data_IF_133786306621
#
_entry.id   IF_133786306621
#
_cell.length_a   1.000
_cell.length_b   1.000
_cell.length_c   1.000
_cell.angle_alpha   90.00
_cell.angle_beta   90.00
_cell.angle_gamma   90.00
#
_symmetry.space_group_name_H-M   'P 1'
#
loop_
_entity.id
_entity.type
_entity.pdbx_description
1 polymer ?
#
# COMPACT_ATOMS: atom_id res chain seq x y z
N UNK A 1 4.13 -25.09 21.18
CA UNK A 1 4.45 -23.34 20.79
C UNK A 1 4.13 -23.76 19.05
N UNK A 2 3.10 -22.93 19.08
CA UNK A 2 2.65 -22.74 16.83
C UNK A 2 3.73 -21.71 16.53
N UNK A 3 4.40 -22.19 16.00
CA UNK A 3 5.64 -20.95 15.13
C UNK A 3 4.58 -19.90 14.46
N UNK A 4 4.49 -18.82 15.02
CA UNK A 4 4.16 -17.69 14.57
C UNK A 4 4.42 -17.39 12.98
N UNK A 5 3.42 -17.83 11.85
CA UNK A 5 3.68 -17.45 11.04
C UNK A 5 4.12 -16.32 10.25
N UNK A 6 5.18 -15.93 9.42
CA UNK A 6 5.60 -14.71 9.08
C UNK A 6 4.85 -14.24 7.91
N UNK A 7 4.88 -12.62 8.42
CA UNK A 7 3.90 -11.75 7.56
C UNK A 7 4.29 -11.52 6.12
N UNK A 8 4.01 -11.13 4.75
CA UNK A 8 4.36 -10.57 3.92
C UNK A 8 3.71 -9.93 3.37
N UNK A 9 3.89 -8.62 2.79
CA UNK A 9 2.94 -7.91 2.27
C UNK A 9 3.46 -7.46 1.08
N UNK A 10 2.72 -7.71 -0.14
CA UNK A 10 2.28 -7.49 -1.74
C UNK A 10 2.12 -6.14 -1.44
N UNK A 11 2.47 -5.09 -2.15
CA UNK A 11 2.11 -3.52 -2.73
C UNK A 11 2.09 -3.83 -3.70
N UNK A 12 0.65 -3.78 -4.02
CA UNK A 12 0.16 -2.82 -5.77
C UNK A 12 0.31 -1.89 -6.01
N UNK A 13 2.33 -1.11 -6.44
CA UNK A 13 2.99 -0.65 -6.96
C UNK A 13 2.31 0.54 -7.67
N UNK A 14 1.65 0.18 -8.76
CA UNK A 14 0.88 0.63 -10.08
C UNK A 14 -0.25 1.02 -9.19
N UNK A 15 -1.72 0.43 -8.97
CA UNK A 15 -2.42 0.67 -8.35
C UNK A 15 -1.86 2.34 -7.41
N UNK A 16 -0.90 1.83 -6.44
CA UNK A 16 -0.61 3.13 -5.82
C UNK A 16 -0.25 4.10 -6.22
N UNK A 17 0.54 3.94 -7.41
CA UNK A 17 0.99 5.25 -8.13
C UNK A 17 -0.37 6.03 -8.71
N UNK A 18 -1.59 5.52 -9.25
CA UNK A 18 -2.64 6.24 -10.00
C UNK A 18 -3.29 6.96 -8.49
N UNK A 19 -3.18 6.49 -7.31
CA UNK A 19 -3.89 6.93 -5.99
C UNK A 19 -3.12 7.71 -6.00
N UNK A 20 -2.09 7.62 -5.48
CA UNK A 20 -0.88 8.82 -4.64
C UNK A 20 -1.10 10.56 -5.63
N UNK A 21 -1.64 10.20 -7.24
CA UNK A 21 -1.08 11.03 -8.03
C UNK A 21 -2.65 11.74 -7.76
N UNK A 22 -3.54 10.77 -7.81
CA UNK A 22 -4.97 11.69 -7.78
C UNK A 22 -5.19 12.03 -6.36
N UNK A 23 -4.77 11.97 -5.31
CA UNK A 23 -4.90 11.86 -4.39
C UNK A 23 -4.39 13.52 -3.46
N UNK A 24 -3.17 13.76 -4.44
CA UNK A 24 -2.60 15.50 -4.05
C UNK A 24 -2.27 15.60 -4.94
N UNK A 25 -3.01 16.96 -5.43
CA UNK A 25 -3.05 17.76 -6.59
C UNK A 25 -2.04 18.51 -5.94
N UNK A 26 -1.21 19.30 -7.66
CA UNK A 26 -0.50 20.28 -7.68
C UNK A 26 0.91 20.74 -6.93
N UNK A 27 1.27 19.40 -6.66
CA UNK A 27 2.52 19.43 -5.63
C UNK A 27 4.07 19.10 -6.67
N UNK A 28 4.57 20.60 -6.66
CA UNK A 28 6.06 20.63 -7.46
C UNK A 28 7.12 20.48 -6.50
N UNK A 29 8.12 20.70 -7.37
CA UNK A 29 9.63 21.30 -6.72
C UNK A 29 9.82 22.50 -7.15
N UNK A 30 10.61 23.26 -7.20
CA UNK A 30 10.79 25.02 -7.18
C UNK A 30 10.99 24.77 -8.79
N UNK A 31 11.96 23.73 -9.16
CA UNK A 31 12.34 23.77 -10.85
C UNK A 31 10.98 23.34 -11.50
N UNK A 32 9.87 23.28 -11.05
CA UNK A 32 8.31 23.09 -11.30
C UNK A 32 8.18 21.65 -12.17
N UNK A 33 8.82 20.55 -11.37
CA UNK A 33 8.81 19.25 -11.66
C UNK A 33 7.42 18.78 -10.83
N UNK A 34 6.66 18.26 -11.50
CA UNK A 34 5.71 16.95 -10.92
C UNK A 34 6.12 16.60 -9.48
N UNK A 35 6.02 16.33 -8.50
CA UNK A 35 6.56 15.55 -7.45
C UNK A 35 5.05 14.89 -6.39
N UNK A 36 4.14 15.20 -6.90
CA UNK A 36 2.82 14.38 -6.62
C UNK A 36 2.67 13.01 -5.86
N UNK A 37 2.66 12.67 -7.20
CA UNK A 37 2.02 11.21 -6.98
C UNK A 37 3.95 10.53 -6.49
N UNK A 38 5.48 10.65 -6.66
CA UNK A 38 6.42 10.56 -5.46
C UNK A 38 6.18 10.97 -4.07
N UNK A 39 5.39 11.80 -3.70
CA UNK A 39 5.22 12.08 -2.12
C UNK A 39 4.16 11.59 -1.70
N UNK A 40 3.16 11.43 -2.41
CA UNK A 40 1.46 10.54 -1.51
C UNK A 40 2.45 8.82 -1.79
N UNK A 41 3.22 8.44 -3.03
CA UNK A 41 3.09 6.83 -2.84
C UNK A 41 4.20 6.92 -1.59
N UNK A 42 5.11 7.78 -1.45
CA UNK A 42 6.37 7.63 -0.56
C UNK A 42 5.61 7.81 1.01
N UNK A 43 4.65 8.29 1.13
CA UNK A 43 3.99 8.17 2.39
C UNK A 43 3.29 7.75 2.90
N UNK A 44 2.36 6.81 1.45
CA UNK A 44 1.58 5.21 1.23
C UNK A 44 2.24 4.34 1.58
N UNK A 45 3.49 4.08 1.34
CA UNK A 45 4.71 3.31 1.53
C UNK A 45 4.83 2.91 2.88
N UNK A 46 5.55 4.23 3.59
CA UNK A 46 5.89 4.72 4.67
C UNK A 46 5.10 4.15 6.38
N UNK A 47 3.47 4.44 5.83
CA UNK A 47 2.27 3.80 6.38
C UNK A 47 2.34 2.51 6.77
N UNK A 48 2.34 2.04 5.54
CA UNK A 48 2.28 0.31 5.38
C UNK A 48 3.16 -0.52 6.03
N UNK A 49 4.58 0.29 6.29
CA UNK A 49 5.89 -0.02 6.51
C UNK A 49 5.49 0.13 8.14
N UNK A 50 5.07 0.94 8.57
CA UNK A 50 5.05 1.54 10.36
C UNK A 50 4.07 1.02 10.96
N UNK A 51 3.10 1.45 10.14
CA UNK A 51 1.30 1.05 10.84
C UNK A 51 1.32 -1.06 10.89
N UNK A 52 1.59 -1.40 9.91
CA UNK A 52 1.59 -2.94 9.80
C UNK A 52 2.65 -3.81 10.52
N UNK A 53 3.48 -3.40 10.90
CA UNK A 53 5.36 -3.38 11.00
C UNK A 53 5.10 -5.15 10.39
N UNK A 54 5.10 -5.16 9.11
CA UNK A 54 5.47 -6.43 8.23
C UNK A 54 7.01 -6.83 8.67
N UNK A 55 6.93 -8.26 8.13
CA UNK A 55 8.23 -9.16 8.50
C UNK A 55 8.57 -8.72 7.17
N UNK A 56 8.10 -9.34 6.00
CA UNK A 56 8.69 -9.25 4.51
C UNK A 56 7.90 -8.22 3.95
N UNK A 57 8.01 -7.56 2.80
CA UNK A 57 7.41 -6.56 2.05
C UNK A 57 8.15 -6.19 0.42
N UNK A 58 7.09 -6.45 0.05
CA UNK A 58 7.56 -6.12 -1.95
C UNK A 58 6.60 -5.33 -2.42
N UNK A 59 7.09 -4.50 -3.48
CA UNK A 59 6.25 -3.79 -4.34
C UNK A 59 6.34 -4.30 -6.11
N UNK A 60 5.31 -4.07 -6.23
CA UNK A 60 5.24 -4.71 -7.60
C UNK A 60 4.30 -4.29 -8.81
N UNK A 61 4.72 -3.64 -9.83
CA UNK A 61 4.80 -2.99 -10.65
C UNK A 61 4.41 -3.58 -11.95
N UNK A 62 3.20 -2.85 -12.78
CA UNK A 62 3.82 -3.37 -14.18
C UNK A 62 4.51 -3.16 -15.02
N UNK A 63 5.06 -3.95 -15.60
CA UNK A 63 6.20 -4.12 -16.52
C UNK A 63 5.67 -3.14 -17.74
N UNK A 64 6.60 -2.55 -18.82
CA UNK A 64 5.94 -1.88 -19.34
C UNK A 64 5.75 -2.29 -20.59
N UNK A 65 4.85 -2.33 -21.58
CA UNK A 65 4.80 -3.35 -22.58
C UNK A 65 2.91 -3.75 -22.37
N UNK A 66 2.44 -4.30 -22.95
CA UNK A 66 1.41 -5.53 -23.50
C UNK A 66 1.55 -6.58 -22.65
N UNK A 67 0.56 -7.08 -21.69
CA UNK A 67 0.36 -8.27 -21.11
C UNK A 67 -0.05 -9.41 -21.99
N UNK A 68 0.21 -10.65 -21.59
CA UNK A 68 -0.39 -11.66 -22.33
C UNK A 68 -2.18 -11.52 -22.97
N UNK A 69 -2.78 -10.45 -21.76
CA UNK A 69 -4.24 -10.92 -22.39
C UNK A 69 -4.56 -9.73 -23.39
N UNK A 70 -3.54 -9.07 -24.02
CA UNK A 70 -3.57 -8.06 -25.57
C UNK A 70 -3.52 -8.92 -26.31
N UNK A 71 -2.83 -10.20 -26.50
CA UNK A 71 -2.58 -11.32 -27.31
C UNK A 71 -3.93 -12.04 -27.46
N UNK A 72 -4.74 -12.06 -26.28
CA UNK A 72 -5.91 -12.69 -26.30
C UNK A 72 -7.08 -12.17 -26.86
N UNK A 73 -6.60 -10.79 -26.59
CA UNK A 73 -8.00 -9.68 -26.76
C UNK A 73 -7.51 -8.46 -27.13
N UNK A 74 -7.23 -7.89 -28.37
CA UNK A 74 -6.73 -6.75 -28.91
C UNK A 74 -7.48 -4.98 -28.45
N UNK A 75 -8.42 -5.52 -27.59
CA UNK A 75 -9.61 -4.42 -27.10
C UNK A 75 -9.11 -3.91 -26.10
N UNK A 76 -8.66 -4.89 -24.85
CA UNK A 76 -8.27 -5.30 -23.60
C UNK A 76 -7.56 -3.76 -23.06
N UNK A 77 -8.25 -3.31 -22.16
CA UNK A 77 -7.56 -2.29 -22.07
C UNK A 77 -7.71 -0.91 -22.87
N UNK A 78 -8.12 -1.02 -24.27
CA UNK A 78 -7.71 0.44 -24.98
C UNK A 78 -8.45 1.44 -25.20
N UNK A 79 -9.49 1.29 -24.16
CA UNK A 79 -10.36 2.34 -23.40
C UNK A 79 -9.53 3.11 -22.31
N UNK A 80 -8.60 2.47 -21.80
CA UNK A 80 -7.75 3.80 -21.07
C UNK A 80 -7.33 4.63 -21.66
N UNK A 81 -6.94 5.50 -20.75
CA UNK A 81 -6.75 7.07 -21.62
C UNK A 81 -5.06 6.94 -21.10
N UNK A 82 -4.18 7.53 -21.73
CA UNK A 82 -3.16 7.74 -21.79
C UNK A 82 -2.76 8.46 -20.35
N UNK A 83 -1.45 8.03 -19.89
CA UNK A 83 -1.09 8.20 -18.71
C UNK A 83 -0.89 9.48 -18.92
N UNK A 84 -1.27 9.96 -17.71
CA UNK A 84 -0.78 12.07 -17.78
C UNK A 84 0.81 12.44 -18.09
N UNK A 85 0.81 13.12 -18.47
CA UNK A 85 2.24 13.46 -18.88
C UNK A 85 3.12 14.18 -18.02
N UNK A 86 2.76 14.77 -16.43
CA UNK A 86 3.42 14.67 -15.80
C UNK A 86 3.42 13.79 -14.62
N UNK A 87 2.88 12.86 -14.71
CA UNK A 87 2.91 11.39 -14.03
C UNK A 87 4.30 10.76 -14.64
N UNK A 88 4.11 10.23 -15.85
CA UNK A 88 5.09 9.63 -16.65
C UNK A 88 6.69 9.80 -15.75
N UNK A 89 7.65 11.28 -15.73
CA UNK A 89 8.60 11.46 -15.37
C UNK A 89 8.67 10.75 -13.62
N UNK A 90 7.36 10.99 -13.11
CA UNK A 90 7.89 10.40 -11.55
C UNK A 90 7.77 8.94 -12.18
N UNK A 91 7.46 8.16 -12.08
CA UNK A 91 7.86 6.75 -12.36
C UNK A 91 8.66 5.95 -11.94
N UNK A 92 10.06 7.22 -12.52
CA UNK A 92 11.07 6.60 -12.19
C UNK A 92 12.01 6.68 -11.06
N UNK A 93 11.17 7.96 -10.15
CA UNK A 93 11.65 8.68 -9.27
C UNK A 93 11.00 7.73 -7.94
N UNK A 94 9.72 7.16 -8.09
CA UNK A 94 8.83 6.01 -7.35
C UNK A 94 9.88 5.07 -7.28
N UNK A 95 10.25 4.29 -8.27
CA UNK A 95 11.08 3.45 -8.29
C UNK A 95 12.24 3.24 -7.89
N UNK A 96 13.08 4.60 -8.10
CA UNK A 96 14.32 4.87 -7.06
C UNK A 96 14.16 5.00 -5.67
N UNK A 97 12.92 5.72 -4.94
CA UNK A 97 11.98 5.64 -3.71
C UNK A 97 12.23 3.67 -3.26
N UNK A 98 11.25 3.37 -3.73
CA UNK A 98 11.42 1.71 -3.27
C UNK A 98 12.85 0.92 -3.20
N UNK A 99 13.93 1.65 -3.85
CA UNK A 99 15.05 0.99 -3.99
C UNK A 99 15.78 1.42 -3.10
N UNK A 100 15.98 2.99 -2.91
CA UNK A 100 16.83 3.13 -1.63
C UNK A 100 15.96 3.01 -0.67
N UNK A 101 14.60 2.39 -0.41
CA UNK A 101 13.82 1.90 0.82
C UNK A 101 14.79 0.29 0.91
N UNK A 102 15.86 -0.28 0.19
CA UNK A 102 15.86 -1.76 0.00
C UNK A 102 14.99 -2.31 -0.35
N UNK A 103 13.68 -1.64 -0.33
CA UNK A 103 12.64 -3.03 -1.25
C UNK A 103 12.74 -3.82 -2.59
N UNK A 104 12.34 -4.83 -2.57
CA UNK A 104 11.75 -5.54 -4.26
C UNK A 104 10.97 -5.01 -4.91
N UNK A 105 11.64 -4.26 -6.15
CA UNK A 105 11.00 -3.27 -6.93
C UNK A 105 10.12 -4.51 -8.09
N UNK A 106 9.43 -4.97 -8.14
CA UNK A 106 8.89 -6.68 -9.02
C UNK A 106 8.16 -6.24 -9.98
N UNK A 107 8.74 -6.82 -11.46
CA UNK A 107 7.91 -6.29 -12.86
C UNK A 107 8.55 -7.35 -13.44
N UNK A 108 7.32 -8.19 -14.14
CA UNK A 108 8.24 -9.20 -15.51
C UNK A 108 7.05 -8.79 -17.12
N UNK A 109 8.05 -8.25 -17.82
CA UNK A 109 7.40 -8.11 -19.11
C UNK A 109 6.50 -8.84 -20.03
N UNK A 110 5.25 -9.05 -19.83
CA UNK A 110 4.43 -10.13 -20.19
C UNK A 110 3.45 -10.18 -19.50
N UNK A 111 3.51 -9.69 -17.96
CA UNK A 111 2.34 -10.15 -16.75
C UNK A 111 2.02 -8.81 -16.80
N UNK A 112 0.82 -9.08 -15.78
CA UNK A 112 0.85 -7.60 -14.93
C UNK A 112 0.79 -7.57 -13.44
N UNK A 113 0.84 -6.54 -12.85
CA UNK A 113 1.17 -6.58 -11.37
C UNK A 113 0.54 -7.85 -10.62
N UNK A 114 -0.95 -7.88 -11.30
CA UNK A 114 -1.84 -8.53 -10.17
C UNK A 114 -1.38 -10.06 -10.60
N UNK A 115 -0.97 -10.42 -11.77
CA UNK A 115 -0.56 -11.51 -12.04
C UNK A 115 0.45 -12.42 -11.12
N UNK A 116 1.40 -11.12 -10.91
CA UNK A 116 2.76 -11.20 -10.02
C UNK A 116 2.88 -11.84 -8.70
N UNK A 117 1.05 -10.85 -8.51
CA UNK A 117 0.93 -10.92 -6.90
C UNK A 117 0.10 -12.15 -6.52
N UNK A 118 -0.58 -12.57 -7.11
CA UNK A 118 -1.37 -13.76 -7.12
C UNK A 118 -0.35 -15.26 -7.42
N UNK A 119 0.36 -14.89 -7.73
CA UNK A 119 2.10 -15.93 -8.24
C UNK A 119 2.44 -15.94 -7.23
N UNK A 120 3.02 -15.06 -6.62
CA UNK A 120 3.56 -14.68 -5.12
C UNK A 120 2.67 -15.21 -3.94
N UNK A 121 1.32 -14.81 -3.60
CA UNK A 121 0.19 -15.12 -2.68
C UNK A 121 0.25 -16.99 -2.37
N UNK A 122 0.33 -17.10 -3.55
CA UNK A 122 0.26 -18.77 -4.06
C UNK A 122 1.33 -19.25 -3.21
N UNK A 123 2.68 -18.71 -4.14
CA UNK A 123 3.96 -19.36 -3.72
C UNK A 123 4.44 -19.28 -1.69
N UNK A 124 3.77 -18.73 -1.40
CA UNK A 124 4.32 -18.26 0.02
C UNK A 124 3.32 -18.31 0.93
N UNK A 125 1.98 -18.86 0.63
CA UNK A 125 0.99 -19.11 1.46
C UNK A 125 1.54 -21.07 1.99
N UNK A 126 2.12 -21.90 0.08
CA UNK A 126 2.10 -23.09 0.82
C UNK A 126 3.66 -23.11 1.45
N UNK A 127 4.36 -22.02 1.79
CA UNK A 127 5.57 -22.36 2.24
C UNK A 127 5.15 -21.63 3.79
N UNK A 128 3.81 -21.09 4.21
CA UNK A 128 3.44 -20.66 5.28
C UNK A 128 3.76 -19.57 5.87
N UNK A 129 3.56 -18.90 4.67
CA UNK A 129 3.47 -17.21 5.58
C UNK A 129 1.76 -16.67 5.91
N UNK A 130 1.59 -15.51 6.16
CA UNK A 130 0.58 -14.96 5.84
C UNK A 130 0.61 -13.90 5.26
N UNK A 131 -0.23 -13.53 4.41
CA UNK A 131 -0.38 -12.63 3.54
C UNK A 131 -1.25 -11.65 3.43
N UNK A 132 -0.60 -10.53 2.83
CA UNK A 132 -1.56 -9.07 3.31
C UNK A 132 -0.95 -8.48 2.13
N UNK A 133 -2.31 -8.60 0.78
CA UNK A 133 -1.81 -7.69 -0.45
C UNK A 133 -2.67 -6.55 -0.33
N UNK A 134 -2.07 -4.82 -0.26
CA UNK A 134 -2.08 -4.00 -0.21
C UNK A 134 -2.40 -3.27 -1.46
N UNK A 135 -3.77 -3.02 -2.01
CA UNK A 135 -4.58 -2.86 -2.88
C UNK A 135 -6.03 -2.34 -2.86
N UNK A 136 -6.40 -1.52 -3.55
CA UNK A 136 -8.07 -1.23 -3.31
C UNK A 136 -8.63 -2.18 -5.04
N UNK A 137 -7.60 -2.75 -6.01
CA UNK A 137 -8.51 -3.56 -6.80
C UNK A 137 -9.09 -5.41 -6.29
N UNK A 138 -10.48 -4.99 -6.90
CA UNK A 138 -11.63 -6.05 -6.67
C UNK A 138 -10.88 -7.49 -7.43
N UNK A 139 -10.53 -6.86 -7.84
CA UNK A 139 -10.33 -8.43 -9.10
C UNK A 139 -8.60 -9.38 -7.97
N UNK A 140 -8.01 -8.82 -7.08
CA UNK A 140 -7.49 -9.25 -6.24
C UNK A 140 -7.84 -10.17 -5.24
N UNK A 141 -9.59 -9.81 -5.13
CA UNK A 141 -10.85 -10.96 -4.58
C UNK A 141 -10.34 -12.25 -4.43
N UNK A 142 -9.82 -12.52 -5.89
CA UNK A 142 -9.65 -14.05 -6.32
C UNK A 142 -8.70 -15.02 -4.95
N UNK A 143 -7.79 -13.99 -4.72
CA UNK A 143 -6.55 -14.68 -3.77
C UNK A 143 -6.86 -14.62 -2.34
N UNK A 144 -7.86 -14.47 -2.27
CA UNK A 144 -8.41 -14.61 -0.83
C UNK A 144 -8.48 -15.62 -0.14
N UNK A 145 -7.77 -15.72 0.89
CA UNK A 145 -8.35 -16.64 1.87
C UNK A 145 -7.64 -16.49 3.02
N UNK A 146 -7.70 -18.05 4.34
CA UNK A 146 -7.67 -18.40 5.36
C UNK A 146 -6.18 -17.15 5.78
N UNK A 147 -5.54 -17.58 5.28
CA UNK A 147 -3.84 -16.80 5.43
C UNK A 147 -3.91 -15.63 4.24
N UNK A 148 -4.41 -14.76 3.76
CA UNK A 148 -4.60 -14.03 2.93
C UNK A 148 -5.91 -13.18 3.11
N UNK A 149 -5.32 -11.68 3.34
CA UNK A 149 -6.26 -11.08 3.16
C UNK A 149 -6.09 -9.64 2.23
N UNK A 150 -6.53 -9.11 1.63
CA UNK A 150 -6.27 -7.59 1.33
C UNK A 150 -6.62 -6.63 1.94
N UNK A 151 -5.94 -5.15 1.91
CA UNK A 151 -5.81 -4.17 2.50
C UNK A 151 -5.87 -2.92 1.60
N UNK A 152 -6.81 -2.21 1.76
CA UNK A 152 -7.49 -0.79 1.45
C UNK A 152 -7.23 0.00 2.30
N UNK A 153 -5.76 0.77 1.86
CA UNK A 153 -5.28 2.18 2.45
C UNK A 153 -6.10 3.35 2.76
N UNK A 154 -6.83 3.27 1.95
CA UNK A 154 -7.54 5.24 1.77
C UNK A 154 -8.92 4.25 2.47
N UNK A 155 -9.41 3.41 2.06
CA UNK A 155 -10.60 2.79 3.25
C UNK A 155 -10.28 2.51 4.77
N UNK A 156 -9.22 2.26 4.75
CA UNK A 156 -8.90 1.49 6.02
C UNK A 156 -9.38 0.59 6.65
N UNK A 157 -9.16 -0.65 5.56
CA UNK A 157 -10.34 -1.51 5.71
C UNK A 157 -9.06 -2.78 5.19
N UNK A 158 -9.63 -4.01 5.64
CA UNK A 158 -8.91 -5.34 5.45
C UNK A 158 -10.18 -5.93 4.73
N UNK A 159 -9.99 -6.43 3.83
CA UNK A 159 -10.66 -7.31 3.28
C UNK A 159 -10.22 -9.33 3.07
N UNK A 160 -11.29 -10.20 3.87
CA UNK A 160 -11.38 -11.58 3.97
C UNK A 160 -12.31 -12.43 3.54
N UNK A 161 -12.44 -13.54 3.85
CA UNK A 161 -13.43 -14.54 2.79
C UNK A 161 -14.95 -13.80 3.18
N UNK A 162 -14.90 -12.77 4.16
CA UNK A 162 -16.60 -13.21 4.57
C UNK A 162 -17.08 -11.34 3.75
N UNK A 163 -15.94 -10.54 3.33
CA UNK A 163 -16.15 -9.64 2.78
C UNK A 163 -16.18 -9.54 1.01
N UNK A 164 -15.43 -10.71 0.79
CA UNK A 164 -15.63 -11.56 -0.61
C UNK A 164 -16.87 -12.41 -0.63
N UNK A 165 -17.72 -13.01 0.47
CA UNK A 165 -18.53 -13.80 0.17
C UNK A 165 -19.53 -12.99 -0.31
N UNK A 166 -19.73 -11.38 0.65
CA UNK A 166 -21.16 -10.61 0.84
C UNK A 166 -20.81 -9.82 -0.64
N UNK A 167 -19.55 -9.54 -1.30
CA UNK A 167 -19.61 -8.73 -2.45
C UNK A 167 -19.83 -9.57 -3.56
N UNK A 168 -19.36 -10.81 -3.97
CA UNK A 168 -19.57 -11.79 -4.66
C UNK A 168 -20.62 -12.87 -4.62
N UNK A 169 -21.40 -13.20 -3.66
CA UNK A 169 -22.57 -14.06 -3.10
C UNK A 169 -21.55 -15.76 -3.04
N UNK A 170 -20.29 -15.51 -2.58
CA UNK A 170 -19.34 -16.74 -2.39
C UNK A 170 -17.92 -16.81 -2.40
N UNK A 171 -17.60 -18.01 -2.16
CA UNK A 171 -15.67 -17.72 -1.87
C UNK A 171 -14.85 -17.30 -2.62
N UNK A 172 -13.71 -17.09 -2.77
CA UNK A 172 -13.33 -16.49 -4.23
C UNK A 172 -13.05 -16.87 -4.73
N UNK A 173 -13.22 -18.46 -5.50
CA UNK A 173 -13.38 -18.79 -6.49
C UNK A 173 -14.46 -18.14 -7.31
N UNK A 174 -15.35 -17.71 -7.07
CA UNK A 174 -16.94 -17.17 -7.56
C UNK A 174 -16.43 -15.41 -8.03
N UNK A 175 -15.58 -15.12 -7.81
CA UNK A 175 -15.30 -13.36 -8.01
C UNK A 175 -14.89 -13.75 -9.87
N UNK A 176 -14.28 -14.53 -10.61
CA UNK A 176 -13.58 -14.86 -11.90
C UNK A 176 -15.03 -15.24 -12.58
N UNK A 177 -15.82 -15.85 -12.12
CA UNK A 177 -16.98 -16.68 -12.50
C UNK A 177 -17.95 -15.40 -12.36
N UNK A 178 -18.13 -13.89 -11.82
CA UNK A 178 -18.68 -13.16 -11.50
C UNK A 178 -18.60 -12.26 -12.21
N UNK A 179 -17.44 -12.08 -12.98
CA UNK A 179 -16.71 -10.86 -13.39
C UNK A 179 -16.69 -11.31 -14.72
N UNK A 180 -16.46 -12.36 -14.89
CA UNK A 180 -17.06 -12.85 -16.56
C UNK A 180 -18.33 -12.42 -16.97
N UNK A 181 -19.24 -12.86 -16.32
CA UNK A 181 -20.73 -12.52 -16.81
C UNK A 181 -20.62 -10.83 -16.70
N UNK A 182 -20.72 -10.05 -15.82
CA UNK A 182 -20.67 -8.85 -15.47
C UNK A 182 -19.30 -8.15 -16.49
N UNK A 183 -18.40 -8.55 -16.98
CA UNK A 183 -17.33 -7.68 -17.56
C UNK A 183 -17.08 -6.95 -16.44
N UNK A 184 -15.92 -5.95 -16.99
CA UNK A 184 -15.40 -4.56 -16.27
C UNK A 184 -14.75 -3.60 -17.49
N UNK A 185 -15.73 -2.65 -17.41
CA UNK A 185 -15.52 -1.49 -18.13
C UNK A 185 -14.16 -0.91 -18.01
N UNK A 186 -13.35 -0.62 -16.81
CA UNK A 186 -12.24 -0.07 -17.23
C UNK A 186 -11.10 -1.21 -17.89
N UNK A 187 -11.15 -1.99 -17.68
CA UNK A 187 -10.58 -3.15 -18.58
C UNK A 187 -10.74 -3.54 -20.11
N UNK A 188 -12.04 -2.83 -20.18
CA UNK A 188 -12.46 -3.19 -21.49
C UNK A 188 -12.84 -4.32 -21.37
N UNK A 189 -13.27 -5.60 -20.45
CA UNK A 189 -13.73 -6.89 -20.49
C UNK A 189 -15.30 -6.80 -20.59
N UNK A 190 -15.82 -7.41 -22.06
CA UNK A 190 -17.39 -7.66 -22.22
C UNK A 190 -18.10 -7.78 -21.47
N UNK A 191 -18.26 -8.44 -20.89
CA UNK A 191 -19.15 -9.47 -20.32
C UNK A 191 -20.40 -9.98 -21.21
N UNK A 192 -21.85 -9.81 -20.49
CA UNK A 192 -22.87 -10.42 -21.19
C UNK A 192 -23.57 -9.17 -21.16
N UNK A 193 -23.62 -8.72 -22.24
CA UNK A 193 -24.27 -7.63 -22.15
C UNK A 193 -26.02 -7.46 -21.29
N UNK A 194 -26.78 -6.49 -20.81
CA UNK A 194 -27.85 -6.45 -20.10
C UNK A 194 -27.09 -7.33 -18.46
N UNK A 195 -26.09 -8.00 -18.20
CA UNK A 195 -25.97 -8.32 -16.52
C UNK A 195 -25.11 -7.78 -16.30
N UNK A 196 -25.50 -6.86 -14.89
CA UNK A 196 -24.23 -6.36 -13.99
C UNK A 196 -23.91 -6.70 -12.81
N UNK A 197 -22.76 -6.34 -12.13
CA UNK A 197 -22.34 -7.20 -11.24
C UNK A 197 -23.09 -7.96 -9.91
N UNK A 198 -24.32 -7.20 -9.55
CA UNK A 198 -25.37 -7.81 -9.20
C UNK A 198 -26.67 -9.24 -9.64
N UNK A 199 -26.93 -8.87 -10.91
CA UNK A 199 -27.26 -10.02 -11.41
C UNK A 199 -26.39 -11.38 -11.84
N UNK A 200 -24.66 -10.67 -12.57
CA UNK A 200 -24.05 -11.97 -12.15
C UNK A 200 -24.33 -12.78 -11.24
N UNK A 201 -23.69 -12.30 -9.99
CA UNK A 201 -23.97 -12.71 -8.83
C UNK A 201 -25.18 -13.50 -8.51
N UNK A 202 -25.82 -12.80 -8.11
CA UNK A 202 -27.36 -13.48 -8.60
C UNK A 202 -27.36 -14.77 -9.03
N UNK A 203 -26.93 -15.24 -10.15
CA UNK A 203 -27.02 -16.20 -11.13
C UNK A 203 -25.59 -17.31 -11.04
N UNK A 204 -24.80 -17.01 -10.62
CA UNK A 204 -23.56 -17.71 -9.93
C UNK A 204 -23.62 -18.41 -8.67
N UNK A 205 -24.76 -17.51 -7.74
CA UNK A 205 -25.26 -17.84 -6.56
C UNK A 205 -26.18 -19.23 -6.78
N UNK A 206 -26.81 -19.11 -7.82
CA UNK A 206 -27.91 -20.06 -8.31
C UNK A 206 -27.59 -21.04 -9.58
N UNK A 207 -26.49 -20.88 -9.98
CA UNK A 207 -25.71 -21.92 -10.86
C UNK A 207 -24.21 -22.63 -10.51
N UNK A 208 -23.99 -21.99 -9.36
CA UNK A 208 -22.66 -22.07 -9.13
C UNK A 208 -21.43 -22.31 -10.28
N UNK A 209 -21.24 -22.16 -11.45
CA UNK A 209 -20.28 -21.48 -12.02
C UNK A 209 -21.16 -21.20 -13.58
N UNK A 210 -19.81 -20.29 -13.88
CA UNK A 210 -20.27 -19.87 -15.94
C UNK A 210 -20.88 -20.90 -16.92
N UNK A 211 -20.00 -21.95 -16.73
CA UNK A 211 -20.46 -23.16 -17.78
C UNK A 211 -21.45 -24.02 -17.43
N UNK A 212 -21.81 -24.10 -15.92
CA UNK A 212 -23.16 -24.70 -15.37
C UNK A 212 -24.80 -24.03 -16.04
N UNK A 213 -24.04 -22.51 -15.52
CA UNK A 213 -25.30 -21.63 -15.87
C UNK A 213 -24.96 -21.50 -17.75
N UNK A 214 -24.38 -21.70 -18.17
CA UNK A 214 -24.47 -21.46 -19.78
C UNK A 214 -25.43 -23.07 -20.30
N UNK A 215 -25.33 -23.88 -19.48
CA UNK A 215 -25.98 -25.51 -19.99
C UNK A 215 -26.90 -25.40 -19.56
N UNK A 216 -27.47 -24.23 -18.54
CA UNK A 216 -28.88 -24.20 -18.16
C UNK A 216 -30.08 -23.04 -17.90
N UNK A 217 -29.55 -22.31 -19.10
CA UNK A 217 -29.97 -21.05 -19.69
C UNK A 217 -31.57 -21.37 -19.52
N UNK A 218 -31.97 -22.62 -19.86
CA UNK A 218 -33.56 -22.63 -20.09
C UNK A 218 -34.25 -22.34 -18.83
N UNK A 219 -33.40 -22.78 -17.51
CA UNK A 219 -34.07 -21.91 -16.32
C UNK A 219 -33.83 -20.47 -15.75
N UNK A 220 -32.82 -19.65 -16.47
CA UNK A 220 -32.53 -18.45 -16.28
C UNK A 220 -33.96 -17.75 -16.53
N UNK A 221 -34.62 -16.43 -15.80
CA UNK A 221 -35.65 -16.10 -15.53
C UNK A 221 -35.29 -14.67 -16.68
N UNK A 222 -36.38 -14.38 -17.36
CA UNK A 222 -36.28 -13.47 -18.40
C UNK A 222 -35.63 -13.57 -19.86
N UNK A 223 -36.72 -14.18 -20.41
CA UNK A 223 -36.36 -14.30 -21.94
C UNK A 223 -35.23 -13.31 -22.50
N UNK A 224 -35.33 -12.46 -22.80
CA UNK A 224 -33.83 -11.64 -23.24
C UNK A 224 -32.81 -11.79 -22.27
N UNK A 225 -32.81 -12.25 -21.35
CA UNK A 225 -31.30 -12.84 -20.33
C UNK A 225 -31.36 -14.09 -21.08
N UNK A 226 -31.83 -15.07 -21.12
CA UNK A 226 -31.23 -16.14 -21.71
C UNK A 226 -30.74 -16.26 -23.54
N UNK A 227 -31.44 -15.10 -23.73
CA UNK A 227 -30.99 -14.80 -25.59
C UNK A 227 -29.75 -14.18 -25.15
N UNK A 228 -29.50 -13.10 -24.51
CA UNK A 228 -28.35 -12.71 -24.00
C UNK A 228 -26.91 -13.91 -23.67
N UNK A 229 -27.56 -14.56 -22.63
CA UNK A 229 -26.80 -15.49 -22.23
C UNK A 229 -26.26 -16.43 -23.90
N UNK A 230 -27.17 -16.96 -24.23
CA UNK A 230 -26.78 -17.75 -25.56
C UNK A 230 -26.36 -17.59 -26.75
N UNK A 231 -26.65 -16.04 -26.75
CA UNK A 231 -25.70 -15.02 -28.08
C UNK A 231 -24.70 -14.88 -27.76
N UNK A 232 -24.56 -14.70 -26.08
CA UNK A 232 -22.77 -14.43 -25.57
C UNK A 232 -22.48 -14.82 -24.93
N UNK A 233 -22.18 -15.84 -25.09
CA UNK A 233 -21.87 -17.43 -24.51
C UNK A 233 -20.04 -17.17 -24.56
N UNK A 234 -19.61 -17.17 -25.76
CA UNK A 234 -18.21 -17.45 -25.96
C UNK A 234 -18.02 -15.88 -25.46
N UNK A 235 -17.91 -14.96 -25.54
CA UNK A 235 -17.96 -13.58 -24.92
C UNK A 235 -17.37 -13.90 -23.72
N UNK A 236 -18.83 -14.47 -22.67
CA UNK A 236 -18.38 -14.89 -21.73
C UNK A 236 -17.22 -15.23 -20.69
N UNK A 237 -16.74 -16.37 -22.00
CA UNK A 237 -16.02 -17.25 -21.94
C UNK A 237 -14.44 -16.66 -21.72
N UNK A 238 -14.16 -15.73 -23.09
CA UNK A 238 -12.95 -14.96 -23.22
C UNK A 238 -13.67 -13.66 -22.01
N UNK A 239 -14.42 -13.29 -21.47
CA UNK A 239 -14.25 -12.56 -20.32
C UNK A 239 -13.66 -13.22 -19.15
N UNK A 240 -13.79 -14.70 -18.82
CA UNK A 240 -13.52 -15.17 -17.92
C UNK A 240 -12.23 -15.62 -18.02
N UNK A 241 -11.62 -15.88 -19.52
CA UNK A 241 -9.87 -15.83 -19.32
C UNK A 241 -9.20 -14.64 -19.19
N UNK A 242 -9.98 -13.78 -19.45
CA UNK A 242 -9.22 -12.37 -19.19
C UNK A 242 -9.16 -11.61 -17.92
N UNK A 243 -9.99 -12.54 -17.30
CA UNK A 243 -10.45 -11.42 -15.44
C UNK A 243 -9.54 -13.26 -14.71
N UNK A 244 -9.49 -14.01 -15.11
CA UNK A 244 -8.34 -15.00 -13.91
C UNK A 244 -7.25 -14.28 -14.02
N UNK A 245 -6.75 -14.33 -12.58
CA UNK A 245 -5.12 -14.23 -12.77
C UNK A 245 -4.52 -15.32 -12.54
N UNK A 246 -3.32 -15.29 -13.31
CA UNK A 246 -2.16 -16.28 -13.59
C UNK A 246 -1.45 -16.30 -12.17
N UNK A 247 -1.75 -17.53 -12.23
CA UNK A 247 -0.62 -18.08 -10.42
C UNK A 247 0.99 -18.82 -10.65
N UNK A 248 0.75 -18.54 -12.20
CA UNK A 248 2.68 -19.46 -12.40
C UNK A 248 3.22 -18.83 -13.24
N UNK A 249 3.14 -17.64 -13.10
CA UNK A 249 4.17 -16.58 -14.04
C UNK A 249 5.81 -16.87 -13.07
N UNK A 250 7.13 -17.12 -14.46
CA UNK A 250 8.20 -17.49 -13.83
C UNK A 250 8.74 -16.87 -12.62
N UNK A 251 8.86 -16.97 -12.09
CA UNK A 251 9.43 -15.79 -10.95
C UNK A 251 10.72 -16.76 -10.17
N UNK A 252 11.83 -16.75 -9.99
CA UNK A 252 12.84 -16.68 -9.36
C UNK A 252 13.22 -16.08 -8.32
N UNK A 253 12.23 -16.37 -7.19
CA UNK A 253 12.35 -15.35 -6.05
C UNK A 253 11.98 -16.51 -4.33
N UNK A 254 12.95 -16.02 -3.30
CA UNK A 254 12.88 -16.36 -2.14
C UNK A 254 12.42 -15.71 -0.97
N UNK A 255 11.62 -16.37 -0.15
CA UNK A 255 11.37 -15.62 0.73
C UNK A 255 12.24 -14.54 1.63
N UNK A 256 13.06 -14.75 1.44
CA UNK A 256 14.54 -14.17 2.30
C UNK A 256 14.86 -13.08 1.17
N UNK A 257 14.38 -12.36 -0.33
CA UNK A 257 14.59 -11.57 -0.92
C UNK A 257 13.40 -9.98 -0.66
N UNK A 258 12.68 -10.67 0.18
CA UNK A 258 11.44 -9.89 0.59
C UNK A 258 11.80 -9.29 2.36
N UNK A 259 12.67 -9.73 2.60
CA UNK A 259 13.28 -9.28 4.41
C UNK A 259 13.18 -7.71 4.28
N UNK A 260 12.58 -7.11 5.78
CA UNK A 260 12.66 -5.96 5.40
C UNK A 260 13.87 -5.36 6.30
N UNK A 261 14.53 -4.59 5.39
CA UNK A 261 16.59 -3.95 5.74
C UNK A 261 16.34 -2.45 5.99
N UNK A 262 17.16 -2.17 6.77
CA UNK A 262 16.62 -0.74 7.05
C UNK A 262 17.32 0.60 5.43
N UNK A 263 16.66 1.18 5.53
CA UNK A 263 16.65 2.21 4.64
C UNK A 263 17.91 2.79 4.29
N UNK A 264 18.48 2.78 2.56
CA UNK A 264 19.81 3.47 2.50
C UNK A 264 19.27 4.97 2.36
N UNK A 265 20.12 5.49 3.37
CA UNK A 265 19.91 6.69 4.26
C UNK A 265 20.89 8.11 3.44
N UNK A 266 21.77 7.59 2.52
CA UNK A 266 23.03 8.15 2.03
C UNK A 266 22.12 8.44 0.23
N UNK A 267 21.56 7.34 0.05
CA UNK A 267 20.67 7.31 -1.03
C UNK A 267 19.16 8.45 -1.25
N UNK A 268 18.66 8.31 0.19
CA UNK A 268 17.08 8.80 0.26
C UNK A 268 17.54 9.81 0.72
N UNK A 269 18.60 10.51 0.95
CA UNK A 269 18.68 12.06 1.23
C UNK A 269 19.14 13.35 -0.03
N UNK A 270 19.40 12.75 -0.80
CA UNK A 270 19.92 13.47 -2.15
C UNK A 270 18.35 13.42 -2.69
N UNK A 271 17.56 12.28 -2.60
CA UNK A 271 16.34 12.27 -3.54
C UNK A 271 15.58 13.04 -2.72
N UNK A 272 15.37 13.30 -1.51
CA UNK A 272 14.09 13.92 -0.98
C UNK A 272 15.11 15.26 -1.29
N UNK A 273 15.79 15.60 -0.84
CA UNK A 273 16.66 16.84 -1.09
C UNK A 273 16.48 17.71 -2.45
N UNK A 274 16.27 16.72 -3.98
CA UNK A 274 15.99 17.10 -5.06
C UNK A 274 14.64 17.30 -5.23
N UNK A 275 13.83 16.58 -4.50
CA UNK A 275 12.14 17.05 -4.55
C UNK A 275 11.63 17.83 -3.44
N UNK A 276 12.37 18.25 -2.92
CA UNK A 276 11.87 19.22 -1.73
C UNK A 276 10.87 18.59 -0.59
N UNK A 277 11.31 17.21 -0.23
CA UNK A 277 10.36 16.49 0.70
C UNK A 277 10.40 16.90 2.25
N UNK A 278 10.86 18.39 2.36
CA UNK A 278 11.23 18.92 3.50
C UNK A 278 10.90 17.26 4.32
N UNK A 279 9.74 17.34 4.89
CA UNK A 279 9.64 16.91 6.06
C UNK A 279 9.91 15.13 6.00
N UNK A 280 10.18 14.52 5.13
CA UNK A 280 10.83 13.16 5.26
C UNK A 280 12.37 13.69 4.77
N UNK A 281 12.91 14.52 4.36
CA UNK A 281 14.01 14.45 4.55
C UNK A 281 14.94 14.96 6.04
N UNK A 282 14.10 15.84 7.06
CA UNK A 282 14.30 15.92 8.34
C UNK A 282 14.19 14.43 8.87
N UNK A 283 13.28 13.77 8.62
CA UNK A 283 13.24 12.09 9.21
C UNK A 283 14.25 11.79 8.90
N UNK A 284 14.35 11.15 7.84
CA UNK A 284 15.90 10.35 7.32
C UNK A 284 17.16 11.31 6.89
N UNK A 285 17.70 12.54 7.41
CA UNK A 285 18.47 12.77 7.76
C UNK A 285 18.84 13.02 8.71
N UNK A 286 17.94 13.24 10.23
CA UNK A 286 17.92 12.55 11.55
C UNK A 286 18.43 11.56 11.99
N UNK A 287 18.51 10.45 10.74
CA UNK A 287 18.70 9.52 11.46
C UNK A 287 20.43 9.19 11.32
N UNK A 288 21.19 9.78 11.69
CA UNK A 288 22.31 9.52 12.62
C UNK A 288 21.20 9.62 14.02
N UNK A 289 20.79 8.33 14.46
CA UNK A 289 20.58 7.84 15.82
C UNK A 289 22.00 8.36 15.93
N UNK A 290 22.74 9.53 16.77
CA UNK A 290 23.76 9.71 17.25
C UNK A 290 23.91 8.52 18.49
N UNK A 291 24.95 7.81 18.15
CA UNK A 291 24.83 6.96 19.39
C UNK A 291 26.00 7.80 20.42
N UNK A 292 25.01 8.46 21.50
CA UNK A 292 25.89 9.81 21.97
C UNK A 292 24.26 10.62 22.10
N UNK A 293 23.06 10.69 22.18
CA UNK A 293 21.94 11.24 22.78
C UNK A 293 22.17 11.12 24.19
N UNK A 294 22.90 12.39 24.78
CA UNK A 294 23.15 12.70 26.20
C UNK A 294 21.57 13.54 26.70
N UNK A 295 20.77 12.79 26.46
CA UNK A 295 19.27 13.50 26.66
C UNK A 295 19.18 12.99 28.17
N UNK A 296 18.85 13.84 29.33
CA UNK A 296 18.73 13.64 31.37
C UNK A 296 17.34 13.90 31.02
N UNK A 297 16.62 13.41 31.99
CA UNK A 297 15.41 14.17 32.88
C UNK A 297 15.98 14.83 34.13
N UNK A 298 15.22 15.19 34.36
CA UNK A 298 16.24 16.02 35.61
C UNK A 298 14.78 15.52 36.65
N UNK A 299 15.08 14.71 37.80
CA UNK A 299 13.95 14.40 38.79
C UNK A 299 15.08 14.78 40.04
N UNK A 300 15.88 14.95 40.22
CA UNK A 300 16.70 15.28 41.35
C UNK A 300 17.36 16.56 41.97
N UNK A 301 17.49 16.89 43.20
CA UNK A 301 18.79 18.13 43.39
C UNK A 301 19.74 18.02 42.46
N UNK A 302 20.32 16.84 42.58
CA UNK A 302 21.69 16.83 42.28
C UNK A 302 22.10 16.67 40.89
N UNK A 303 20.62 16.17 40.35
CA UNK A 303 20.99 16.24 38.64
C UNK A 303 20.81 17.62 38.47
N UNK A 304 19.72 18.63 39.02
CA UNK A 304 19.64 20.10 38.48
C UNK A 304 20.72 20.88 38.98
N UNK A 305 21.64 20.78 40.12
CA UNK A 305 22.65 21.54 40.24
C UNK A 305 23.75 20.88 39.46
N UNK A 306 23.97 20.03 39.04
CA UNK A 306 24.61 19.47 37.76
C UNK A 306 24.44 20.25 36.38
N UNK A 307 23.33 20.21 35.86
CA UNK A 307 22.80 20.72 34.97
C UNK A 307 22.87 22.29 34.95
N UNK A 308 22.74 23.09 36.04
CA UNK A 308 23.33 24.27 36.71
C UNK A 308 24.12 25.02 36.53
N UNK A 309 25.27 24.07 36.79
CA UNK A 309 26.81 24.39 36.35
C UNK A 309 26.91 24.00 34.83
N UNK A 310 26.99 23.11 34.15
CA UNK A 310 26.77 23.07 32.91
C UNK A 310 26.10 24.36 31.77
N UNK A 311 25.14 24.95 32.38
CA UNK A 311 24.55 26.19 32.18
C UNK A 311 25.09 27.39 32.12
N UNK A 312 25.87 27.36 33.38
CA UNK A 312 26.40 28.20 33.96
C UNK A 312 27.54 28.66 32.67
N UNK A 313 28.65 27.31 32.80
CA UNK A 313 29.74 27.05 31.37
C UNK A 313 29.68 27.77 30.67
N UNK A 314 28.04 27.97 29.71
CA UNK A 314 27.67 27.63 28.33
C UNK A 314 27.80 29.43 27.94
N UNK A 315 28.37 29.30 26.63
CA UNK A 315 28.38 30.85 25.73
C UNK A 315 27.17 30.90 25.49
N UNK A 316 26.30 29.77 24.95
CA UNK A 316 25.16 29.90 24.42
C UNK A 316 24.36 28.78 25.29
N UNK A 317 22.54 28.91 25.48
CA UNK A 317 21.48 28.30 25.77
C UNK A 317 20.45 28.03 24.53
N UNK A 318 20.12 27.27 24.50
CA UNK A 318 19.19 26.72 23.98
C UNK A 318 17.71 26.22 24.85
N UNK A 319 16.91 27.19 24.81
CA UNK A 319 16.12 26.40 25.62
C UNK A 319 14.43 26.30 25.82
N UNK A 320 13.58 25.81 25.88
CA UNK A 320 12.04 24.98 25.09
C UNK A 320 11.48 25.10 26.14
N UNK A 321 9.88 25.62 25.87
CA UNK A 321 8.93 25.46 27.28
C UNK A 321 7.50 24.20 26.96
N UNK A 322 7.20 23.23 27.09
CA UNK A 322 5.65 23.12 27.28
C UNK A 322 4.82 23.68 28.29
N UNK A 323 3.74 23.82 27.41
CA UNK A 323 2.51 24.47 28.57
C UNK A 323 1.36 24.05 28.03
N UNK A 324 0.25 24.28 29.12
CA UNK A 324 -1.04 23.85 28.94
C UNK A 324 -2.13 23.94 27.87
N UNK A 325 -1.46 25.47 27.28
CA UNK A 325 -2.33 26.14 25.89
C UNK A 325 -1.58 26.89 25.40
N UNK A 326 -1.61 27.43 24.18
CA UNK A 326 -1.04 28.51 23.33
C UNK A 326 -1.60 29.77 23.69
N UNK A 327 -2.81 29.73 24.41
CA UNK A 327 -2.82 31.36 25.48
C UNK A 327 -2.04 31.52 26.11
N UNK A 328 -1.01 32.91 25.92
CA UNK A 328 -0.37 33.23 26.48
C UNK A 328 -0.81 33.48 28.02
N UNK A 329 -1.85 33.55 27.92
CA UNK A 329 -2.59 34.21 29.39
C UNK A 329 -2.88 33.39 30.32
N UNK A 330 -3.32 32.12 30.10
CA UNK A 330 -3.46 30.66 30.44
C UNK A 330 -3.34 29.83 30.13
N UNK A 331 -1.77 30.03 29.37
CA UNK A 331 -0.62 28.74 29.55
C UNK A 331 -0.21 28.63 30.98
N UNK A 332 -0.09 27.36 31.59
CA UNK A 332 0.70 27.58 32.45
C UNK A 332 1.92 26.39 32.29
N UNK A 333 2.69 26.68 32.64
CA UNK A 333 4.42 25.36 32.65
C UNK A 333 4.29 24.72 32.84
N UNK A 334 4.39 23.24 32.27
CA UNK A 334 4.50 22.01 32.43
C UNK A 334 6.09 21.15 32.41
N UNK A 335 6.66 21.84 31.45
CA UNK A 335 8.06 21.71 31.44
C UNK A 335 8.96 22.60 30.63
N UNK A 336 9.90 21.79 30.92
CA UNK A 336 11.25 23.20 30.65
C UNK A 336 12.35 22.27 30.02
N UNK A 337 13.06 22.40 28.46
CA UNK A 337 14.30 21.63 28.19
C UNK A 337 15.05 23.16 27.70
N UNK A 338 16.60 22.46 27.88
CA UNK A 338 17.94 23.47 28.02
C UNK A 338 18.72 22.63 27.20
N UNK A 339 19.58 23.09 26.29
CA UNK A 339 20.44 22.76 25.42
C UNK A 339 21.68 23.45 25.67
N UNK A 340 23.21 23.24 25.62
CA UNK A 340 24.13 23.92 25.57
C UNK A 340 25.14 23.46 24.60
N UNK A 341 24.87 22.37 24.13
CA UNK A 341 25.39 21.55 22.30
C UNK A 341 24.70 20.62 21.76
N UNK A 342 24.55 20.73 20.52
CA UNK A 342 24.37 19.56 19.78
C UNK A 342 24.04 18.09 20.35
N UNK A 343 23.02 17.32 20.54
CA UNK A 343 22.55 16.02 21.05
C UNK A 343 22.89 15.74 22.51
N UNK A 344 22.35 17.07 22.72
CA UNK A 344 22.58 17.16 24.58
C UNK A 344 21.47 18.06 24.95
N UNK A 345 20.70 17.63 25.84
CA UNK A 345 19.87 18.09 26.32
C UNK A 345 19.01 17.72 27.62
N UNK A 346 18.74 18.89 28.80
CA UNK A 346 17.74 18.42 29.88
C UNK A 346 16.71 18.63 29.95
N UNK A 347 15.76 17.90 30.87
CA UNK A 347 13.97 18.17 30.48
C UNK A 347 13.85 18.38 31.72
N UNK A 348 13.37 19.71 32.54
CA UNK A 348 12.63 19.09 33.90
C UNK A 348 11.07 19.19 33.84
N UNK A 349 10.75 18.23 34.30
CA UNK A 349 9.25 18.20 34.65
C UNK A 349 8.81 19.02 35.56
N UNK A 350 7.69 19.90 35.53
CA UNK A 350 7.25 20.47 36.33
C UNK A 350 5.70 20.00 36.94
N UNK A 351 4.69 19.78 35.95
CA UNK A 351 3.49 19.11 36.43
C UNK A 351 3.14 18.74 35.05
N UNK A 352 3.28 17.51 35.53
CA UNK A 352 2.77 16.12 34.72
C UNK A 352 1.82 15.78 35.40
N UNK A 353 0.65 14.95 34.70
CA UNK A 353 -0.57 14.38 35.64
C UNK A 353 -0.73 13.33 34.28
N UNK A 354 -0.04 12.17 35.09
CA UNK A 354 -0.12 10.63 34.47
C UNK A 354 -0.09 9.60 35.59
N UNK A 355 -0.25 8.57 35.34
CA UNK A 355 -0.17 7.39 36.07
C UNK A 355 1.42 7.14 36.03
N UNK A 356 1.72 6.84 37.54
CA UNK A 356 3.28 6.80 36.98
C UNK A 356 4.57 8.08 37.18
N UNK A 357 3.97 9.22 37.53
CA UNK A 357 4.34 10.51 37.06
C UNK A 357 5.80 10.40 38.82
N UNK A 358 7.27 10.00 38.63
CA UNK A 358 7.98 10.48 39.25
C UNK A 358 7.42 11.78 40.90
#
# INVERSE_FOLDING_TARGET
>A
MSEQRKRLYLIDGSGYIYRAYFAIRHLSNSKGVATNAVYGFTNMLLKAMREENPDHLAVIFDAKGPSFRKEIYAEYKANRLAMPDDLVPQIPLIKEVVRAFRLPAIELAGFEADDIIATLTRKFVAEGMDITIVTGDKDLMQVVGEHVRLYDTMKDKFFGLAEVAERFGGPPEKVAEVLALAGDSSDNIPGVPGIGEKTARELIIEFGSLENLLANVDRVKGAKRQENLRTFADQARLSRELVVLREDVPLQLDYDDFALSEPDREALTPLFKELEFHKLLQEFSAGSRATGEDYHCVFTPDAFEAMLRELAAAERIGFDTETTSLDPLRAELVGISFSVRPHQAWYIPLRHYYLGVP
#
